data_IF_350049265108
#
_entry.id   IF_350049265108
#
_cell.length_a   1.000
_cell.length_b   1.000
_cell.length_c   1.000
_cell.angle_alpha   90.00
_cell.angle_beta   90.00
_cell.angle_gamma   90.00
#
_symmetry.space_group_name_H-M   'P 1'
#
loop_
_entity.id
_entity.type
_entity.pdbx_description
1 polymer ?
#
# COMPACT_ATOMS: atom_id res chain seq x y z
N UNK A 1 11.26 -0.50 -11.08
CA UNK A 1 9.96 -0.98 -10.77
C UNK A 1 9.38 -1.29 -9.41
N UNK A 2 8.46 -1.27 -8.63
CA UNK A 2 8.32 -1.81 -7.44
C UNK A 2 7.81 -3.63 -7.28
N UNK A 3 8.56 -4.28 -6.30
CA UNK A 3 7.78 -5.75 -6.26
C UNK A 3 6.88 -5.58 -5.17
N UNK A 4 5.84 -5.72 -5.23
CA UNK A 4 4.46 -5.73 -4.43
C UNK A 4 3.17 -6.79 -4.60
N UNK A 5 3.03 -7.10 -3.04
CA UNK A 5 1.82 -8.53 -2.78
C UNK A 5 0.98 -7.49 -2.90
N UNK A 6 -0.53 -8.52 -3.66
CA UNK A 6 -1.63 -8.38 -4.02
C UNK A 6 -2.61 -8.77 -2.86
N UNK A 7 -3.12 -7.88 -1.80
CA UNK A 7 -3.91 -8.53 -0.88
C UNK A 7 -5.17 -8.69 -1.14
N UNK A 8 -6.27 -9.60 -0.81
CA UNK A 8 -7.26 -10.33 -1.29
C UNK A 8 -8.33 -8.34 -0.67
N UNK A 9 -8.92 -7.94 -1.75
CA UNK A 9 -9.87 -6.94 -1.44
C UNK A 9 -10.73 -6.91 -0.11
N UNK A 10 -10.07 -5.83 0.55
CA UNK A 10 -10.92 -5.92 1.59
C UNK A 10 -12.22 -4.51 2.20
N UNK A 11 -13.26 -4.97 2.47
CA UNK A 11 -14.42 -3.89 2.09
C UNK A 11 -14.03 -2.57 3.82
N UNK A 12 -13.69 -2.85 5.13
CA UNK A 12 -13.12 -1.97 6.00
C UNK A 12 -11.90 -1.32 5.26
N UNK A 13 -11.13 -2.03 4.63
CA UNK A 13 -10.00 -1.12 4.03
C UNK A 13 -10.48 -0.32 3.17
N UNK A 14 -11.25 -0.30 2.27
CA UNK A 14 -11.82 0.53 0.93
C UNK A 14 -12.39 1.68 1.85
N UNK A 15 -13.40 1.29 2.66
CA UNK A 15 -13.96 2.18 3.26
C UNK A 15 -13.14 3.09 4.19
N UNK A 16 -12.32 2.72 4.89
CA UNK A 16 -11.45 3.65 5.55
C UNK A 16 -10.86 4.83 4.55
N UNK A 17 -10.30 4.19 3.47
CA UNK A 17 -9.65 5.06 2.36
C UNK A 17 -10.22 6.13 2.06
N UNK A 18 -11.68 5.34 1.40
CA UNK A 18 -13.36 6.31 1.15
C UNK A 18 -13.33 7.57 2.03
N UNK A 19 -13.50 7.24 3.24
CA UNK A 19 -13.81 8.23 4.52
C UNK A 19 -12.62 8.79 4.81
N UNK A 20 -11.56 8.48 4.80
CA UNK A 20 -9.84 9.66 4.59
C UNK A 20 -10.27 10.42 3.73
N UNK A 21 -10.22 10.22 1.87
CA UNK A 21 -10.12 10.70 1.22
C UNK A 21 -11.42 12.05 0.81
N UNK A 22 -12.64 11.50 1.34
CA UNK A 22 -13.39 12.56 1.86
C UNK A 22 -13.44 14.17 2.80
N UNK A 23 -12.15 13.83 3.30
CA UNK A 23 -12.00 14.96 3.86
C UNK A 23 -10.55 16.14 3.05
N UNK A 24 -10.85 15.76 1.68
CA UNK A 24 -9.67 16.15 0.75
C UNK A 24 -10.25 16.99 -0.36
N UNK A 25 -9.66 17.60 -0.70
CA UNK A 25 -9.57 17.91 -2.75
C UNK A 25 -8.99 16.90 -2.98
N UNK A 26 -9.77 15.62 -3.76
CA UNK A 26 -9.23 14.45 -5.24
C UNK A 26 -7.74 15.01 -5.90
N UNK A 27 -8.20 16.32 -6.11
CA UNK A 27 -7.04 17.08 -6.93
C UNK A 27 -5.65 17.04 -6.13
N UNK A 28 -6.13 17.35 -4.69
CA UNK A 28 -4.76 17.66 -3.98
C UNK A 28 -4.03 16.13 -3.75
N UNK A 29 -5.02 15.15 -3.87
CA UNK A 29 -4.39 13.72 -3.97
C UNK A 29 -3.49 13.22 -5.15
N UNK A 30 -2.36 12.65 -4.96
CA UNK A 30 -1.80 12.07 -6.42
C UNK A 30 -2.94 10.66 -6.86
N UNK A 31 -2.74 11.00 -8.26
CA UNK A 31 -3.94 9.89 -9.06
C UNK A 31 -4.16 8.10 -8.42
N UNK A 32 -2.72 8.03 -8.13
CA UNK A 32 -2.79 6.46 -8.02
C UNK A 32 -3.73 6.48 -6.62
N UNK A 33 -3.61 7.31 -5.41
CA UNK A 33 -4.24 7.22 -4.22
C UNK A 33 -5.70 7.43 -3.76
N UNK A 34 -6.39 8.44 -5.13
CA UNK A 34 -7.83 8.28 -5.49
C UNK A 34 -9.15 7.31 -5.14
N UNK A 35 -9.56 7.53 -4.57
CA UNK A 35 -10.79 6.57 -4.59
C UNK A 35 -10.94 6.17 -5.54
N UNK A 36 -11.22 4.19 -6.36
CA UNK A 36 -11.41 3.67 -7.20
C UNK A 36 -10.55 3.72 -7.83
N UNK A 37 -9.21 3.82 -7.73
CA UNK A 37 -7.74 4.13 -8.45
C UNK A 37 -6.71 3.40 -7.79
N UNK A 38 -7.04 3.49 -6.00
CA UNK A 38 -5.98 3.50 -4.68
C UNK A 38 -6.33 1.39 -5.06
N UNK A 39 -4.95 0.94 -5.65
CA UNK A 39 -4.98 -0.29 -5.57
C UNK A 39 -4.11 -0.71 -3.73
N UNK A 40 -4.21 -1.38 -2.61
CA UNK A 40 -3.98 -1.86 -1.63
C UNK A 40 -2.81 -2.97 -1.99
N UNK A 41 -1.14 -2.50 -1.56
CA UNK A 41 -0.23 -3.27 -1.82
C UNK A 41 0.37 -3.19 -0.67
N UNK A 42 1.50 -4.41 -0.45
CA UNK A 42 2.62 -4.22 0.41
C UNK A 42 4.20 -4.29 -0.48
N UNK A 43 4.59 -3.38 -0.37
CA UNK A 43 5.61 -3.38 -1.19
C UNK A 43 6.85 -4.70 -0.62
N UNK A 44 7.25 -5.53 -1.56
CA UNK A 44 8.47 -5.94 -0.92
C UNK A 44 9.88 -6.08 -1.34
N UNK A 45 9.76 -5.18 -2.48
CA UNK A 45 10.89 -4.44 -2.92
C UNK A 45 10.56 -3.38 -3.65
N UNK A 46 11.89 -1.81 -3.69
CA UNK A 46 11.88 -1.03 -4.22
C UNK A 46 13.42 -0.55 -5.17
N UNK A 47 12.55 0.34 -6.04
CA UNK A 47 14.09 0.06 -7.24
C UNK A 47 14.47 -1.03 -8.05
N UNK A 48 13.73 -1.80 -8.24
CA UNK A 48 14.18 -3.26 -9.01
C UNK A 48 14.15 -3.13 -9.91
N UNK A 49 15.81 -3.24 -10.98
CA UNK A 49 15.62 -2.79 -11.82
C UNK A 49 15.52 -3.33 -12.99
N UNK A 50 14.42 -2.97 -14.32
CA UNK A 50 13.66 -3.62 -15.43
C UNK A 50 14.33 -4.64 -15.77
N UNK A 51 15.80 -5.29 -15.93
CA UNK A 51 16.23 -6.24 -16.11
C UNK A 51 15.95 -7.33 -15.64
N UNK A 52 15.43 -6.74 -14.13
CA UNK A 52 15.73 -8.06 -13.17
C UNK A 52 13.83 -8.04 -12.72
N UNK A 53 13.19 -7.79 -13.75
CA UNK A 53 11.79 -7.58 -13.50
C UNK A 53 11.40 -9.55 -13.32
N UNK A 54 11.65 -10.35 -14.43
CA UNK A 54 11.31 -11.42 -14.73
C UNK A 54 12.02 -12.68 -13.53
N UNK A 55 13.45 -12.47 -13.04
CA UNK A 55 13.71 -12.81 -11.85
C UNK A 55 13.24 -12.92 -10.87
N UNK A 56 12.38 -11.20 -10.46
CA UNK A 56 12.29 -10.80 -9.43
C UNK A 56 10.68 -11.77 -8.74
N UNK A 57 10.17 -11.49 -9.76
CA UNK A 57 8.83 -11.84 -10.07
C UNK A 57 8.66 -13.82 -9.73
N UNK A 58 9.19 -14.00 -10.76
CA UNK A 58 9.96 -15.88 -10.39
C UNK A 58 10.21 -16.24 -9.09
N UNK A 59 11.28 -15.35 -8.37
CA UNK A 59 11.51 -15.58 -6.95
C UNK A 59 10.30 -15.36 -5.82
N UNK A 60 9.07 -14.52 -6.39
CA UNK A 60 8.22 -14.32 -5.28
C UNK A 60 6.97 -15.43 -5.78
N UNK A 61 7.37 -15.61 -6.82
CA UNK A 61 6.25 -17.32 -7.25
C UNK A 61 6.69 -18.37 -6.29
N UNK A 62 8.04 -18.41 -5.96
CA UNK A 62 8.45 -20.10 -5.43
C UNK A 62 8.13 -20.12 -3.80
N UNK A 63 7.65 -18.57 -3.42
CA UNK A 63 7.60 -18.34 -1.99
C UNK A 63 6.60 -17.56 -1.69
N UNK A 64 5.12 -18.35 -2.39
CA UNK A 64 3.76 -18.20 -2.23
C UNK A 64 3.47 -18.15 -0.81
N UNK A 65 3.17 -17.86 0.67
CA UNK A 65 2.53 -17.89 1.50
C UNK A 65 0.79 -17.52 1.85
N UNK A 66 0.53 -18.02 1.98
CA UNK A 66 -0.51 -17.72 2.17
C UNK A 66 -1.11 -16.95 4.15
N UNK A 67 -1.13 -15.49 4.34
CA UNK A 67 -1.25 -15.25 5.34
C UNK A 67 -1.65 -13.95 5.68
N UNK A 68 -2.73 -13.82 6.70
CA UNK A 68 -2.95 -12.70 7.65
C UNK A 68 -2.38 -11.68 7.90
N UNK A 69 -2.75 -10.35 7.82
CA UNK A 69 -2.38 -9.18 8.77
C UNK A 69 -3.12 -8.49 9.18
N UNK A 70 -3.46 -8.48 10.70
CA UNK A 70 -4.12 -7.70 11.39
C UNK A 70 -3.59 -6.35 11.76
N UNK A 71 -4.12 -4.97 11.74
CA UNK A 71 -3.68 -4.14 11.89
C UNK A 71 -4.23 -3.20 13.10
N UNK A 72 -3.68 -2.54 13.75
CA UNK A 72 -4.13 -2.51 15.19
C UNK A 72 -3.58 -0.83 15.06
N UNK A 73 -3.32 -0.33 14.31
CA UNK A 73 -2.25 1.15 14.12
C UNK A 73 -2.15 2.04 12.52
N UNK A 74 -2.32 3.00 12.25
CA UNK A 74 -2.15 3.91 11.01
C UNK A 74 -0.95 5.15 11.52
N UNK A 75 -0.11 5.42 10.53
CA UNK A 75 0.78 6.53 10.75
C UNK A 75 0.45 7.44 9.56
N UNK A 76 0.20 8.43 10.28
CA UNK A 76 0.34 9.74 9.54
C UNK A 76 1.83 10.10 9.25
N UNK A 77 2.11 10.15 7.84
CA UNK A 77 3.73 9.91 7.91
C UNK A 77 4.16 10.82 6.50
N UNK A 78 5.53 11.50 6.62
CA UNK A 78 5.63 12.20 5.56
C UNK A 78 6.59 11.25 4.59
N UNK A 79 6.67 11.57 3.68
CA UNK A 79 7.67 10.50 2.80
C UNK A 79 8.30 10.93 1.48
N UNK A 80 9.56 11.32 0.98
CA UNK A 80 10.65 10.67 1.40
C UNK A 80 11.58 11.89 2.18
N UNK A 81 12.30 11.87 3.23
CA UNK A 81 12.33 10.52 4.31
C UNK A 81 11.41 10.26 4.75
N UNK A 82 11.15 8.96 5.33
CA UNK A 82 9.80 8.69 6.32
C UNK A 82 10.31 9.35 7.51
N UNK A 83 9.07 9.99 8.17
CA UNK A 83 8.65 10.56 9.30
C UNK A 83 7.33 10.63 9.60
N UNK A 84 7.49 9.86 11.31
CA UNK A 84 5.93 9.63 11.64
C UNK A 84 6.27 10.85 12.06
N UNK A 85 4.30 11.25 12.17
CA UNK A 85 4.04 12.58 12.55
C UNK A 85 3.51 12.34 13.85
N UNK A 86 2.50 11.30 13.81
CA UNK A 86 1.45 10.61 14.63
C UNK A 86 1.05 9.27 14.23
N UNK A 87 1.17 8.60 15.26
CA UNK A 87 0.27 7.23 15.54
C UNK A 87 -1.54 7.12 15.49
N UNK A 88 -1.75 6.20 15.37
CA UNK A 88 -3.48 6.42 15.25
C UNK A 88 -3.95 4.43 15.46
N UNK A 89 -4.29 4.92 16.53
CA UNK A 89 -4.90 3.34 17.17
C UNK A 89 -6.78 2.97 16.37
N UNK A 90 -6.21 1.63 15.43
CA UNK A 90 -7.23 1.27 15.08
C UNK A 90 -8.02 0.86 15.47
N UNK A 91 -9.49 1.17 15.77
CA UNK A 91 -10.39 0.71 17.11
C UNK A 91 -11.51 -0.65 16.39
#
# INVERSE_FOLDING_TARGET
MILWTEPRSNHALSGLHSRLHGHFDPLSCHEHYRVGRWVPHCSLATNVPQSARAAAIGWAETRRLAFAVEFDSADFIQFPPVVIHEELRLR
#
